data_IF_611702959165
#
_entry.id   IF_611702959165
#
_cell.length_a   1.000
_cell.length_b   1.000
_cell.length_c   1.000
_cell.angle_alpha   90.00
_cell.angle_beta   90.00
_cell.angle_gamma   90.00
#
_symmetry.space_group_name_H-M   'P 1'
#
loop_
_entity.id
_entity.type
_entity.pdbx_description
1 polymer ?
#
# COMPACT_ATOMS: atom_id res chain seq x y z
N UNK A 1 -0.87 -6.66 -2.18
CA UNK A 1 -0.57 -7.73 -0.73
C UNK A 1 0.15 -9.06 -1.37
N UNK A 2 1.14 -9.71 -0.34
CA UNK A 2 1.98 -10.66 -0.82
C UNK A 2 1.50 -11.28 0.97
N UNK A 3 1.37 -12.88 1.12
CA UNK A 3 0.66 -13.53 2.06
C UNK A 3 1.02 -15.35 2.05
N UNK A 4 1.34 -15.52 2.99
CA UNK A 4 2.09 -16.99 3.25
C UNK A 4 1.13 -17.70 2.66
N UNK A 5 -0.23 -18.01 3.51
CA UNK A 5 -1.20 -18.75 3.30
C UNK A 5 -2.60 -17.64 2.09
N UNK A 6 -3.78 -18.25 2.42
CA UNK A 6 -5.26 -17.38 1.94
C UNK A 6 -5.86 -17.53 2.73
N UNK A 7 -5.67 -18.15 4.39
CA UNK A 7 -6.73 -17.88 5.32
C UNK A 7 -6.32 -16.45 5.82
N UNK A 8 -7.76 -15.80 6.33
CA UNK A 8 -7.39 -14.51 6.88
C UNK A 8 -6.72 -13.50 7.55
N UNK A 9 -6.21 -14.22 8.47
CA UNK A 9 -4.90 -14.63 9.30
C UNK A 9 -3.82 -14.71 8.87
N UNK A 10 -3.49 -14.79 7.89
CA UNK A 10 -2.29 -15.33 7.75
C UNK A 10 -0.87 -14.41 7.49
N UNK A 11 0.15 -14.51 7.52
CA UNK A 11 1.15 -13.96 7.59
C UNK A 11 1.47 -13.32 5.96
N UNK A 12 1.46 -11.60 6.37
CA UNK A 12 1.02 -11.41 5.20
C UNK A 12 2.56 -9.89 5.28
N UNK A 13 2.32 -9.23 4.06
CA UNK A 13 3.02 -7.56 4.15
C UNK A 13 2.01 -7.14 2.88
N UNK A 14 1.44 -5.53 3.24
CA UNK A 14 0.32 -5.33 2.52
C UNK A 14 1.02 -3.78 2.41
N UNK A 15 0.43 -3.34 0.75
CA UNK A 15 0.25 -1.92 0.76
C UNK A 15 -1.00 -1.70 0.15
N UNK A 16 -1.52 -0.50 0.87
CA UNK A 16 -3.27 -0.21 0.73
C UNK A 16 -3.38 1.52 0.44
N UNK A 17 -3.82 2.04 -0.01
CA UNK A 17 -4.30 3.54 -0.02
C UNK A 17 -6.01 3.53 0.10
N UNK A 18 -6.06 4.29 0.99
CA UNK A 18 -7.43 4.27 1.77
C UNK A 18 -7.68 5.81 1.00
N UNK A 19 -9.19 5.52 1.12
CA UNK A 19 -10.29 6.62 0.16
C UNK A 19 -9.61 7.84 0.70
N UNK A 20 -9.53 8.07 1.81
CA UNK A 20 -8.63 9.27 2.09
C UNK A 20 -7.33 9.78 1.76
N UNK A 21 -6.60 9.25 1.09
CA UNK A 21 -5.49 9.26 0.74
C UNK A 21 -4.56 8.89 1.73
N UNK A 22 -4.61 8.10 2.97
CA UNK A 22 -3.54 7.40 3.74
C UNK A 22 -2.74 6.40 2.98
N UNK A 23 -1.86 6.04 2.72
CA UNK A 23 -0.63 5.11 2.22
C UNK A 23 -0.07 4.24 3.60
N UNK A 24 -0.29 3.18 3.26
CA UNK A 24 0.55 2.23 4.70
C UNK A 24 1.38 1.25 3.74
N UNK A 25 2.35 0.80 4.33
CA UNK A 25 3.14 -0.56 4.45
C UNK A 25 3.15 -1.62 5.86
N UNK A 26 2.04 -2.16 5.85
CA UNK A 26 1.42 -2.88 6.66
C UNK A 26 2.05 -4.47 6.89
N UNK A 27 2.65 -4.90 8.06
CA UNK A 27 2.63 -6.37 8.10
C UNK A 27 1.62 -6.91 8.97
N UNK A 28 1.40 -8.65 8.85
CA UNK A 28 1.56 -8.99 10.02
C UNK A 28 2.30 -10.20 10.11
N UNK A 29 3.11 -10.53 11.46
CA UNK A 29 4.32 -10.71 11.60
C UNK A 29 3.83 -12.39 11.45
N UNK A 30 2.50 -13.22 11.89
CA UNK A 30 2.33 -14.22 11.97
C UNK A 30 1.05 -14.32 12.11
N UNK A 31 0.64 -15.58 11.79
CA UNK A 31 -0.37 -16.60 11.57
C UNK A 31 -1.61 -15.67 13.03
N UNK A 32 -2.66 -15.02 12.88
CA UNK A 32 -3.60 -14.65 14.06
C UNK A 32 -2.61 -12.96 14.62
N UNK A 33 -1.63 -12.37 14.14
CA UNK A 33 -1.04 -11.51 14.93
C UNK A 33 -1.94 -10.27 14.22
N UNK A 34 -1.59 -9.17 15.71
CA UNK A 34 -2.42 -7.93 15.06
C UNK A 34 -1.61 -7.26 13.98
N UNK A 35 -1.88 -6.85 12.84
CA UNK A 35 -1.20 -6.20 12.04
C UNK A 35 -0.58 -4.85 12.90
N UNK A 36 0.76 -4.42 11.83
CA UNK A 36 1.28 -3.37 12.17
C UNK A 36 1.51 -2.65 10.96
N UNK A 37 1.58 -1.65 11.40
CA UNK A 37 1.76 -0.24 10.11
C UNK A 37 2.85 0.82 10.21
N UNK A 38 3.30 1.01 8.78
CA UNK A 38 3.39 2.37 8.79
C UNK A 38 3.25 3.46 7.92
N UNK A 39 2.53 4.22 8.43
CA UNK A 39 1.72 5.18 7.19
C UNK A 39 2.24 6.27 6.94
N UNK A 40 1.38 6.65 5.87
CA UNK A 40 1.77 8.27 5.22
C UNK A 40 0.84 8.90 5.06
N UNK A 41 0.28 10.00 5.32
CA UNK A 41 -0.42 10.81 5.14
C UNK A 41 0.17 12.19 4.77
N UNK A 42 0.02 12.09 2.85
CA UNK A 42 0.25 13.43 2.20
C UNK A 42 -0.38 14.51 1.83
N UNK A 43 0.11 15.87 2.04
CA UNK A 43 -0.57 16.68 1.68
C UNK A 43 -0.02 18.37 0.89
N UNK A 44 -0.72 18.76 0.13
CA UNK A 44 -0.06 20.28 0.23
C UNK A 44 -0.30 21.41 0.33
N UNK A 45 -0.09 22.53 0.61
CA UNK A 45 -0.60 23.73 0.91
C UNK A 45 -0.60 24.83 -0.70
N UNK A 46 -1.36 25.95 -0.10
CA UNK A 46 -1.72 26.38 -1.76
C UNK A 46 -2.45 25.97 -2.85
N UNK A 47 -2.71 24.49 -2.89
CA UNK A 47 -3.43 23.85 -3.42
C UNK A 47 -4.68 23.91 -3.94
N UNK A 48 -5.79 23.73 -4.89
CA UNK A 48 -7.04 23.74 -5.30
C UNK A 48 -7.92 23.40 -3.95
N UNK A 49 -9.10 23.49 -3.22
CA UNK A 49 -9.69 22.78 -2.70
C UNK A 49 -9.92 23.48 -1.28
N UNK A 50 -8.63 23.38 -0.89
CA UNK A 50 -8.12 24.33 0.52
C UNK A 50 -8.93 25.63 0.90
N UNK A 51 -9.21 25.73 2.18
CA UNK A 51 -10.40 27.11 2.36
C UNK A 51 -9.40 28.16 2.42
N UNK A 52 -8.10 28.05 2.41
CA UNK A 52 -7.38 29.37 2.77
C UNK A 52 -5.94 28.73 2.22
N UNK A 53 -5.16 29.38 1.93
CA UNK A 53 -3.78 29.48 1.40
C UNK A 53 -3.14 28.33 1.58
N UNK A 54 -3.04 28.73 3.26
CA UNK A 54 -2.33 27.59 4.15
C UNK A 54 -3.10 25.98 4.85
N UNK A 55 -4.18 26.16 3.78
CA UNK A 55 -4.77 24.98 4.20
C UNK A 55 -4.43 23.95 3.28
N UNK A 56 -3.56 22.42 4.45
CA UNK A 56 -3.23 21.48 3.70
C UNK A 56 -4.65 20.55 3.17
N UNK A 57 -3.65 20.40 1.85
CA UNK A 57 -5.02 19.75 0.62
C UNK A 57 -4.78 18.00 0.78
N UNK A 58 -5.06 17.00 1.07
CA UNK A 58 -4.56 15.93 1.28
C UNK A 58 -4.34 15.59 -0.85
N UNK A 59 -3.14 14.92 -0.85
CA UNK A 59 -2.93 14.28 -2.33
C UNK A 59 -3.09 12.95 -1.72
N UNK A 60 -3.74 12.28 -3.18
CA UNK A 60 -3.82 10.91 -3.30
C UNK A 60 -3.20 10.70 -4.23
N UNK A 61 -2.47 9.31 -3.75
CA UNK A 61 -1.43 8.83 -4.94
C UNK A 61 -2.17 8.49 -5.75
N UNK A 62 -0.99 8.53 -7.00
CA UNK A 62 -2.04 7.85 -8.29
C UNK A 62 -1.72 6.60 -8.99
N UNK A 63 -0.38 6.27 -7.94
CA UNK A 63 -0.16 4.63 -8.05
C UNK A 63 0.70 4.81 -7.04
N UNK A 64 0.38 3.05 -6.43
CA UNK A 64 0.78 2.44 -5.27
C UNK A 64 1.51 1.02 -5.79
N UNK A 65 2.60 0.94 -4.77
CA UNK A 65 3.34 -0.81 -5.61
C UNK A 65 3.69 -1.20 -3.80
N UNK A 66 4.29 -2.45 -4.32
CA UNK A 66 4.60 -2.96 -3.19
C UNK A 66 6.11 -3.91 -3.94
N UNK A 67 7.32 -3.65 -3.24
CA UNK A 67 8.11 -4.62 -3.61
C UNK A 67 8.92 -5.96 -2.94
N UNK A 68 8.96 -7.19 -2.99
CA UNK A 68 9.82 -8.07 -2.43
C UNK A 68 11.09 -8.25 -2.85
N UNK A 69 11.97 -8.41 -1.83
CA UNK A 69 13.13 -8.90 -1.94
C UNK A 69 14.21 -9.24 -1.18
N UNK A 70 14.41 -10.57 -1.02
CA UNK A 70 14.35 -11.56 0.17
C UNK A 70 13.52 -11.67 0.64
N UNK A 71 13.86 -11.14 1.97
CA UNK A 71 13.02 -11.09 2.98
C UNK A 71 12.23 -9.24 3.36
N UNK A 72 12.66 -8.61 2.84
CA UNK A 72 12.54 -6.97 3.02
C UNK A 72 11.30 -6.85 1.77
N UNK A 73 10.12 -5.73 2.55
CA UNK A 73 9.13 -5.50 1.86
C UNK A 73 9.11 -3.98 1.53
N UNK A 74 9.31 -3.12 0.30
CA UNK A 74 9.16 -1.34 -0.04
C UNK A 74 7.91 -1.13 -0.41
N UNK A 75 7.12 0.07 -0.18
CA UNK A 75 6.64 0.97 -0.11
C UNK A 75 7.02 1.50 -1.26
N UNK A 76 6.00 1.42 -2.61
CA UNK A 76 6.66 2.50 -3.86
C UNK A 76 5.77 3.32 -4.01
N UNK A 77 5.45 4.62 -4.59
CA UNK A 77 4.45 5.77 -4.43
C UNK A 77 4.73 6.38 -5.90
N UNK A 78 3.67 7.06 -6.22
CA UNK A 78 3.79 7.78 -7.57
C UNK A 78 2.56 8.48 -7.13
N UNK A 79 2.50 9.87 -6.60
CA UNK A 79 1.74 11.06 -6.48
C UNK A 79 0.52 11.73 -6.98
N UNK A 80 1.53 12.02 -8.59
CA UNK A 80 0.75 12.99 -9.36
C UNK A 80 1.19 12.35 -11.14
N UNK A 81 1.94 11.29 -10.42
CA UNK A 81 2.37 10.35 -11.67
C UNK A 81 3.78 11.14 -11.91
N UNK A 82 4.59 11.51 -11.28
CA UNK A 82 6.04 11.09 -11.40
C UNK A 82 6.29 9.42 -11.23
N UNK A 83 7.71 9.33 -11.80
CA UNK A 83 8.32 7.86 -11.56
C UNK A 83 7.96 7.25 -10.16
N UNK A 84 7.76 5.91 -9.94
CA UNK A 84 7.42 5.16 -8.58
C UNK A 84 9.12 5.63 -8.23
N UNK A 85 8.74 5.88 -6.98
CA UNK A 85 10.02 5.75 -5.86
C UNK A 85 9.22 5.45 -4.51
N UNK A 86 10.57 4.73 -3.93
CA UNK A 86 10.51 3.96 -2.97
C UNK A 86 10.10 5.46 -1.45
N UNK A 87 8.82 5.10 -0.67
CA UNK A 87 8.44 5.83 -0.01
C UNK A 87 9.06 5.07 1.43
N UNK A 88 9.70 5.45 2.51
CA UNK A 88 10.18 5.20 3.47
C UNK A 88 11.33 3.72 3.26
N UNK A 89 11.30 3.58 4.75
CA UNK A 89 11.98 2.47 4.73
C UNK A 89 11.76 0.88 4.50
N UNK A 90 12.33 -0.04 4.31
CA UNK A 90 11.57 -1.22 3.80
C UNK A 90 11.29 -2.00 5.44
N UNK A 91 10.19 -2.78 5.81
CA UNK A 91 9.72 -3.75 6.48
C UNK A 91 10.54 -5.04 6.18
N UNK A 92 10.87 -5.70 7.76
CA UNK A 92 11.29 -7.20 6.73
C UNK A 92 10.34 -8.21 7.73
N UNK A 93 10.10 -9.16 6.90
CA UNK A 93 9.29 -10.36 6.89
C UNK A 93 9.63 -11.39 6.46
N UNK A 94 9.57 -12.71 6.99
CA UNK A 94 10.19 -13.87 6.11
C UNK A 94 8.71 -14.61 5.35
N UNK A 95 9.01 -14.79 4.10
CA UNK A 95 7.65 -15.71 4.04
C UNK A 95 8.51 -17.05 3.35
N UNK A 96 7.85 -18.04 3.31
CA UNK A 96 8.51 -19.20 3.18
C UNK A 96 7.49 -20.05 1.51
N UNK A 97 8.58 -20.12 0.63
CA UNK A 97 7.58 -20.23 -1.28
C UNK A 97 6.91 -22.19 -0.44
N UNK A 98 5.54 -22.02 -1.28
CA UNK A 98 4.78 -21.49 -2.00
C UNK A 98 4.26 -19.86 -0.94
N UNK A 99 4.26 -18.86 -1.54
CA UNK A 99 3.78 -17.83 -0.83
C UNK A 99 2.54 -16.91 -2.43
N UNK A 100 1.50 -16.54 -2.08
CA UNK A 100 0.64 -15.82 -2.88
C UNK A 100 1.03 -14.31 -2.96
N UNK A 101 0.58 -13.55 -3.96
CA UNK A 101 0.81 -12.16 -4.34
C UNK A 101 -0.81 -11.81 -5.08
N UNK A 102 -1.42 -10.77 -4.69
CA UNK A 102 -2.87 -10.80 -4.94
C UNK A 102 -2.94 -8.86 -4.61
N UNK A 103 -4.52 -9.30 -5.42
CA UNK A 103 -4.76 -7.67 -5.03
C UNK A 103 -6.19 -7.72 -4.41
N UNK A 104 -6.22 -6.91 -3.16
CA UNK A 104 -7.56 -7.33 -2.43
C UNK A 104 -8.35 -5.36 -2.22
N UNK A 105 -9.78 -5.68 -2.12
CA UNK A 105 -10.16 -4.49 -1.69
C UNK A 105 -10.99 -4.85 -0.44
N UNK A 106 -11.51 -3.59 0.68
CA UNK A 106 -11.89 -3.74 1.71
C UNK A 106 -12.21 -2.79 1.77
N UNK A 107 -14.07 -2.69 2.31
CA UNK A 107 -14.36 -1.26 2.80
C UNK A 107 -13.96 -1.15 4.32
N UNK A 108 -14.10 -0.31 4.62
CA UNK A 108 -13.78 0.62 5.98
C UNK A 108 -15.06 0.19 6.99
N UNK A 109 -16.15 0.17 6.40
CA UNK A 109 -17.32 0.44 7.25
C UNK A 109 -18.01 -0.82 6.65
N UNK A 110 -18.50 -1.96 7.22
CA UNK A 110 -19.35 -3.01 7.30
C UNK A 110 -20.48 -2.83 6.59
N UNK A 111 -21.01 -2.27 6.56
CA UNK A 111 -22.60 -2.09 5.98
C UNK A 111 -22.33 -1.48 4.82
N UNK A 112 -21.36 -0.61 4.07
CA UNK A 112 -21.00 0.19 2.88
C UNK A 112 -20.80 -0.61 1.70
N UNK A 113 -21.68 -0.64 0.69
CA UNK A 113 -20.56 -1.13 -0.68
C UNK A 113 -20.09 -0.17 -1.36
N UNK A 114 -18.53 -0.05 -1.42
CA UNK A 114 -17.99 0.46 -2.13
C UNK A 114 -17.24 -0.54 -3.44
N UNK A 115 -16.90 0.82 -4.28
CA UNK A 115 -16.83 0.01 -5.72
C UNK A 115 -15.01 0.82 -5.92
N UNK A 116 -13.96 0.08 -6.24
CA UNK A 116 -13.04 0.11 -6.57
C UNK A 116 -12.35 -0.18 -8.40
N UNK A 117 -11.93 0.48 -8.90
CA UNK A 117 -11.25 0.24 -10.19
C UNK A 117 -9.71 -0.28 -10.00
N UNK A 118 -9.11 -1.23 -10.34
CA UNK A 118 -7.52 -0.95 -10.81
C UNK A 118 -7.36 -1.58 -12.15
N UNK A 119 -6.58 -0.47 -12.36
CA UNK A 119 -6.33 -0.29 -13.81
C UNK A 119 -4.77 -0.66 -13.67
N UNK A 120 -4.45 -0.63 -15.01
CA UNK A 120 -2.42 -0.20 -15.50
C UNK A 120 -1.54 -1.34 -14.05
N UNK A 121 -2.38 -2.42 -13.69
CA UNK A 121 -1.70 -3.42 -12.89
C UNK A 121 -0.68 -4.38 -13.53
N UNK A 122 0.51 -4.45 -12.94
CA UNK A 122 1.67 -4.71 -13.57
C UNK A 122 1.94 -5.86 -12.21
N UNK A 123 2.70 -7.09 -12.62
CA UNK A 123 3.63 -7.90 -12.04
C UNK A 123 4.74 -8.70 -12.76
N UNK A 124 5.92 -7.96 -12.03
CA UNK A 124 7.10 -8.63 -12.16
C UNK A 124 7.40 -9.41 -11.23
N UNK A 125 7.68 -10.67 -11.62
CA UNK A 125 8.82 -12.02 -10.74
C UNK A 125 10.16 -11.48 -11.17
N UNK A 126 10.78 -10.22 -10.44
CA UNK A 126 11.69 -9.96 -10.11
C UNK A 126 11.77 -8.48 -9.58
N UNK A 127 13.10 -8.33 -8.39
CA UNK A 127 12.94 -7.43 -7.87
C UNK A 127 13.54 -6.06 -8.35
N UNK A 128 13.98 -4.76 -8.23
CA UNK A 128 14.12 -3.58 -8.70
C UNK A 128 13.73 -3.12 -10.03
N UNK A 129 12.57 -4.10 -10.16
CA UNK A 129 11.71 -3.20 -11.32
C UNK A 129 10.45 -2.57 -11.34
N UNK A 130 10.42 -2.03 -10.29
CA UNK A 130 9.07 -0.87 -9.97
C UNK A 130 9.26 0.52 -10.61
N UNK A 131 8.18 1.00 -11.73
CA UNK A 131 8.44 1.91 -12.07
C UNK A 131 7.21 2.44 -12.26
#
# INVERSE_FOLDING_TARGET
>A
MIRQELDDDAKEAIVALHGEGMIHLAQRPDKGARVKDMEYRIGGRGRPGGASPDSLVTVIAKRIGIEKRGDAFSLWVSLEGEPMHQFGPPITLRLTEPFYVGIGFCSHLPTTVDTAVLSNVVLENAAGRVQ
#
